data_IF_252792828518
#
_entry.id   IF_252792828518
#
_cell.length_a   1.000
_cell.length_b   1.000
_cell.length_c   1.000
_cell.angle_alpha   90.00
_cell.angle_beta   90.00
_cell.angle_gamma   90.00
#
_symmetry.space_group_name_H-M   'P 1'
#
loop_
_entity.id
_entity.type
_entity.pdbx_description
1 polymer ?
#
# COMPACT_ATOMS: atom_id res chain seq x y z
N UNK A 1 -15.23 -23.63 -54.39
CA UNK A 1 -14.26 -24.62 -54.05
C UNK A 1 -13.53 -24.14 -52.75
N UNK A 2 -13.33 -23.86 -51.91
CA UNK A 2 -12.22 -23.39 -50.83
C UNK A 2 -11.00 -23.97 -50.75
N UNK A 3 -9.66 -23.67 -50.85
CA UNK A 3 -8.69 -24.25 -50.60
C UNK A 3 -8.41 -24.79 -49.58
N UNK A 4 -8.36 -26.32 -49.65
CA UNK A 4 -7.66 -27.06 -48.14
C UNK A 4 -7.12 -26.36 -47.21
N UNK A 5 -6.05 -25.61 -47.36
CA UNK A 5 -4.69 -24.63 -46.65
C UNK A 5 -5.55 -23.39 -45.95
N UNK A 6 -6.75 -22.70 -46.51
CA UNK A 6 -7.52 -21.45 -45.65
C UNK A 6 -8.13 -21.88 -45.03
N UNK A 7 -8.75 -23.39 -45.25
CA UNK A 7 -10.21 -23.82 -43.92
C UNK A 7 -8.91 -24.68 -42.80
N UNK A 8 -7.65 -24.92 -43.07
CA UNK A 8 -7.05 -25.27 -41.96
C UNK A 8 -6.20 -24.57 -41.33
N UNK A 9 -5.89 -23.54 -42.11
CA UNK A 9 -5.12 -22.23 -40.81
C UNK A 9 -6.35 -21.84 -40.09
N UNK A 10 -7.60 -21.65 -40.49
CA UNK A 10 -8.54 -21.34 -39.93
C UNK A 10 -9.16 -22.12 -38.66
N UNK A 11 -9.35 -23.45 -39.07
CA UNK A 11 -9.30 -24.02 -37.68
C UNK A 11 -7.93 -23.81 -36.94
N UNK A 12 -6.81 -23.51 -36.79
CA UNK A 12 -5.80 -24.15 -35.90
C UNK A 12 -5.90 -22.53 -35.44
N UNK A 13 -6.08 -21.15 -35.90
CA UNK A 13 -6.47 -20.04 -35.47
C UNK A 13 -7.89 -20.08 -34.33
N UNK A 14 -8.59 -20.31 -34.65
CA UNK A 14 -9.92 -20.98 -33.41
C UNK A 14 -9.57 -21.52 -32.80
N UNK A 15 -8.87 -22.88 -32.81
CA UNK A 15 -8.27 -23.78 -31.27
C UNK A 15 -7.26 -22.81 -30.35
N UNK A 16 -6.55 -22.10 -31.12
CA UNK A 16 -5.44 -21.12 -30.14
C UNK A 16 -6.02 -20.13 -29.45
N UNK A 17 -7.08 -19.39 -29.80
CA UNK A 17 -8.26 -18.58 -29.42
C UNK A 17 -8.88 -19.04 -28.39
N UNK A 18 -9.31 -20.69 -28.28
CA UNK A 18 -10.32 -21.03 -27.32
C UNK A 18 -9.38 -21.45 -26.29
N UNK A 19 -8.05 -21.46 -26.34
CA UNK A 19 -6.46 -22.20 -25.02
C UNK A 19 -6.66 -20.68 -24.48
N UNK A 20 -6.43 -19.79 -25.11
CA UNK A 20 -5.73 -18.16 -24.78
C UNK A 20 -6.96 -17.55 -23.89
N UNK A 21 -8.49 -17.93 -23.91
CA UNK A 21 -9.96 -17.59 -23.38
C UNK A 21 -9.41 -18.40 -21.79
N UNK A 22 -8.66 -19.22 -21.47
CA UNK A 22 -9.11 -20.45 -20.88
C UNK A 22 -7.85 -19.97 -19.55
N UNK A 23 -6.88 -19.62 -19.98
CA UNK A 23 -5.97 -18.66 -18.93
C UNK A 23 -6.28 -17.67 -17.81
N UNK A 24 -7.30 -16.88 -18.39
CA UNK A 24 -7.44 -15.37 -17.57
C UNK A 24 -8.63 -15.87 -16.29
N UNK A 25 -9.11 -16.77 -16.09
CA UNK A 25 -10.03 -16.92 -14.81
C UNK A 25 -9.76 -17.76 -13.54
N UNK A 26 -8.41 -17.59 -13.89
CA UNK A 26 -7.95 -17.96 -12.16
C UNK A 26 -7.17 -17.49 -11.13
N UNK A 27 -7.28 -16.05 -11.29
CA UNK A 27 -6.58 -15.34 -10.81
C UNK A 27 -7.69 -13.91 -10.10
N UNK A 28 -8.62 -15.21 -9.49
CA UNK A 28 -9.64 -14.17 -8.98
C UNK A 28 -10.11 -14.30 -7.12
N UNK A 29 -9.15 -15.05 -6.59
CA UNK A 29 -9.63 -15.78 -5.45
C UNK A 29 -7.79 -16.16 -4.27
N UNK A 30 -6.94 -14.70 -4.83
CA UNK A 30 -5.96 -14.49 -3.47
C UNK A 30 -6.68 -13.56 -2.81
N UNK A 31 -7.10 -14.02 -1.90
CA UNK A 31 -7.75 -13.12 -0.41
C UNK A 31 -6.44 -12.89 -0.01
N UNK A 32 -5.18 -11.85 -0.24
CA UNK A 32 -4.29 -11.20 0.44
C UNK A 32 -5.16 -10.98 2.01
N UNK A 33 -5.15 -11.62 3.03
CA UNK A 33 -4.94 -11.15 4.16
C UNK A 33 -4.16 -10.05 4.00
N UNK A 34 -4.01 -8.62 3.82
CA UNK A 34 -3.47 -7.47 4.23
C UNK A 34 -3.80 -7.80 5.68
N UNK A 35 -2.23 -8.57 6.80
CA UNK A 35 -2.40 -8.42 7.77
C UNK A 35 -2.01 -6.77 8.05
N UNK A 36 -2.86 -6.04 8.06
CA UNK A 36 -2.74 -4.72 8.50
C UNK A 36 -1.98 -4.25 9.57
N UNK A 37 -0.96 -4.48 8.80
CA UNK A 37 -0.12 -3.83 10.07
C UNK A 37 -0.70 -2.58 11.19
N UNK A 38 -1.34 -2.96 11.60
CA UNK A 38 -1.69 -1.58 12.78
C UNK A 38 -0.57 -0.75 12.95
N UNK A 39 -0.74 0.58 11.81
CA UNK A 39 0.68 1.57 11.87
C UNK A 39 1.28 1.83 13.39
N UNK A 40 2.26 1.40 13.93
CA UNK A 40 3.03 1.42 15.21
C UNK A 40 2.83 2.89 15.58
N UNK A 41 2.76 3.22 16.31
CA UNK A 41 3.05 4.76 16.84
C UNK A 41 4.12 5.30 16.25
N UNK A 42 4.81 4.72 16.59
CA UNK A 42 6.19 5.27 16.11
C UNK A 42 6.41 5.04 14.39
N UNK A 43 5.70 3.94 13.31
CA UNK A 43 5.74 4.27 12.01
C UNK A 43 5.01 5.78 11.36
N UNK A 44 3.90 5.65 12.04
CA UNK A 44 3.46 7.39 13.08
C UNK A 44 3.76 8.72 12.71
N UNK A 45 4.49 8.78 13.54
CA UNK A 45 6.05 9.70 13.93
C UNK A 45 6.59 9.66 12.63
N UNK A 46 7.69 8.29 12.63
CA UNK A 46 8.20 8.80 11.09
C UNK A 46 7.89 9.30 9.94
N UNK A 47 6.58 8.41 9.78
CA UNK A 47 5.66 9.26 8.21
C UNK A 47 5.90 10.72 8.45
N UNK A 48 5.09 11.46 9.42
CA UNK A 48 4.41 12.76 9.68
C UNK A 48 6.39 13.48 9.74
N UNK A 49 7.50 12.57 10.16
CA UNK A 49 9.21 13.51 10.27
C UNK A 49 8.62 14.40 11.70
N UNK A 50 7.87 14.10 12.30
CA UNK A 50 7.69 15.32 13.51
C UNK A 50 7.01 14.47 14.39
N UNK A 51 7.41 14.63 15.92
CA UNK A 51 6.20 14.31 17.14
C UNK A 51 6.31 15.64 17.78
N UNK A 52 5.00 15.71 18.19
CA UNK A 52 4.03 16.77 19.29
C UNK A 52 4.63 16.70 20.46
N UNK A 53 4.86 17.06 21.37
CA UNK A 53 5.41 17.10 22.40
C UNK A 53 4.10 18.00 23.23
N UNK A 54 3.23 18.15 24.19
CA UNK A 54 2.56 18.33 25.31
C UNK A 54 3.40 18.77 26.53
N UNK A 55 4.36 20.34 26.73
CA UNK A 55 4.74 20.18 27.85
C UNK A 55 4.04 21.12 28.88
N UNK A 56 3.79 21.11 30.25
CA UNK A 56 2.93 21.60 31.41
C UNK A 56 4.09 22.55 31.53
N UNK A 57 3.64 24.31 31.51
CA UNK A 57 4.85 25.14 32.01
C UNK A 57 4.64 26.02 33.24
N UNK A 58 3.70 25.06 34.22
CA UNK A 58 3.76 26.01 35.68
C UNK A 58 4.47 24.68 36.86
N UNK A 59 5.86 24.09 35.67
CA UNK A 59 5.92 22.86 36.93
C UNK A 59 7.69 23.05 36.85
N UNK A 60 8.58 24.15 37.43
CA UNK A 60 9.85 23.75 38.08
C UNK A 60 10.42 23.18 38.55
N UNK A 61 11.51 22.75 38.44
CA UNK A 61 12.37 22.85 36.91
C UNK A 61 12.21 21.73 36.03
N UNK A 62 11.30 21.53 35.78
CA UNK A 62 10.77 20.39 34.54
C UNK A 62 9.88 20.30 33.38
N UNK A 63 8.63 21.74 33.37
CA UNK A 63 8.57 22.59 32.39
C UNK A 63 8.30 23.95 32.70
N UNK A 64 8.91 24.65 32.14
CA UNK A 64 8.20 26.58 32.39
C UNK A 64 8.54 27.22 31.22
N UNK A 65 8.37 28.55 31.34
CA UNK A 65 8.53 29.73 30.23
C UNK A 65 9.80 30.05 31.05
N UNK A 66 11.04 30.87 29.89
CA UNK A 66 12.08 31.37 30.87
C UNK A 66 11.70 33.04 30.15
N UNK A 67 13.11 33.52 30.00
CA UNK A 67 12.65 35.29 30.45
C UNK A 67 12.71 35.52 28.71
N UNK A 68 12.74 35.00 27.67
CA UNK A 68 12.77 34.72 26.31
C UNK A 68 11.23 34.60 25.96
N UNK A 69 10.62 33.75 26.52
CA UNK A 69 9.73 33.54 26.27
C UNK A 69 9.31 31.99 25.28
N UNK A 70 10.40 31.21 25.66
CA UNK A 70 10.44 29.37 25.27
C UNK A 70 10.27 28.73 26.49
N UNK A 71 9.95 27.38 25.47
CA UNK A 71 10.02 26.58 26.78
C UNK A 71 10.97 26.13 27.33
N UNK A 72 11.36 25.67 28.45
CA UNK A 72 12.56 25.44 29.10
C UNK A 72 12.21 24.50 30.30
N UNK A 73 13.34 23.49 31.00
CA UNK A 73 13.43 22.62 31.74
C UNK A 73 14.14 21.28 31.44
N UNK A 74 14.16 20.67 32.47
CA UNK A 74 14.96 19.93 32.33
C UNK A 74 14.95 18.29 31.40
#
# INVERSE_FOLDING_TARGET
>A
MMSKHLYQSLKIVTLAVSLLAATVSITACSETSTEGTAESTLGEIQERDKIVIGVKTDYTPFGFIDSDGNNAGL
#
